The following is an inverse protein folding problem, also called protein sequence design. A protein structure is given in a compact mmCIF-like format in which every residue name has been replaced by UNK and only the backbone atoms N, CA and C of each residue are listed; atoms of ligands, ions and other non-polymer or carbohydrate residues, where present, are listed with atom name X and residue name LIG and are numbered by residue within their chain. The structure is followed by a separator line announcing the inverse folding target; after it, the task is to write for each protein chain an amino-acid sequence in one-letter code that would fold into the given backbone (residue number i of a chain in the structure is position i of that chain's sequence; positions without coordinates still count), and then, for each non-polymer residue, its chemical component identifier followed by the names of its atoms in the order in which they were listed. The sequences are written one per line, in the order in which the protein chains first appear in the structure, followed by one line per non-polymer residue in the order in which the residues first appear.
data_IF_253816486307
#
_entry.id   IF_253816486307
#
_cell.length_a   1.000
_cell.length_b   1.000
_cell.length_c   1.000
_cell.angle_alpha   90.00
_cell.angle_beta   90.00
_cell.angle_gamma   90.00
#
_symmetry.space_group_name_H-M   'P 1'
#
loop_
_entity.id
_entity.type
_entity.pdbx_description
1 polymer ?
#
# COMPACT_ATOMS: atom_id res chain seq x y z
N UNK A 1 13.52 22.29 -29.96
CA UNK A 1 14.18 21.74 -29.03
C UNK A 1 14.21 22.32 -27.42
N UNK A 2 13.73 21.34 -27.00
CA UNK A 2 12.82 21.80 -25.44
C UNK A 2 13.20 20.79 -24.19
N UNK A 3 14.68 21.41 -24.15
CA UNK A 3 15.30 20.71 -22.67
C UNK A 3 14.40 21.12 -21.79
N UNK A 4 13.64 20.12 -21.23
CA UNK A 4 13.23 20.01 -19.97
C UNK A 4 13.88 19.16 -19.09
N UNK A 5 15.44 20.08 -18.70
CA UNK A 5 15.95 19.54 -17.52
C UNK A 5 16.17 19.84 -16.79
N UNK A 6 16.38 18.99 -15.05
CA UNK A 6 16.49 19.49 -14.00
C UNK A 6 15.84 19.55 -13.34
N UNK A 7 14.62 18.33 -12.84
CA UNK A 7 14.58 18.47 -11.18
C UNK A 7 15.24 18.21 -10.54
N UNK A 8 15.75 19.02 -9.50
CA UNK A 8 16.51 18.70 -8.17
C UNK A 8 16.28 17.46 -7.41
N UNK A 9 16.70 16.14 -7.14
CA UNK A 9 16.01 15.15 -6.32
C UNK A 9 15.84 15.82 -4.67
N UNK A 10 14.92 16.33 -4.39
CA UNK A 10 14.37 16.73 -2.98
C UNK A 10 14.18 15.57 -2.14
N UNK A 11 15.71 15.40 -1.07
CA UNK A 11 16.20 14.00 -0.20
C UNK A 11 15.00 14.67 1.08
N UNK A 12 14.08 13.20 1.20
CA UNK A 12 13.22 13.47 2.18
C UNK A 12 14.14 12.58 3.38
N UNK A 13 14.27 13.66 4.38
CA UNK A 13 15.17 12.81 5.50
C UNK A 13 13.84 12.06 6.61
N UNK A 14 13.95 11.00 6.89
CA UNK A 14 13.17 10.51 8.08
C UNK A 14 12.76 11.23 9.05
N UNK A 15 11.63 10.94 9.24
CA UNK A 15 10.79 11.38 10.85
C UNK A 15 10.86 10.66 11.40
N UNK A 16 11.55 10.76 12.85
CA UNK A 16 11.67 9.51 13.84
C UNK A 16 10.07 8.80 14.52
N UNK A 17 9.98 7.75 14.44
CA UNK A 17 8.88 7.42 14.91
C UNK A 17 8.34 7.73 16.51
N UNK A 18 7.82 8.74 16.69
CA UNK A 18 7.41 8.24 17.77
C UNK A 18 6.06 7.47 18.16
N UNK A 19 6.65 6.71 18.87
CA UNK A 19 5.68 5.75 19.36
C UNK A 19 4.73 5.71 20.09
N UNK A 20 3.57 5.27 20.34
CA UNK A 20 2.03 5.23 20.67
C UNK A 20 1.94 5.81 21.90
N UNK A 21 1.53 6.50 22.11
CA UNK A 21 0.79 6.91 23.63
C UNK A 21 -0.82 7.17 23.49
N UNK A 22 -1.09 5.53 23.81
CA UNK A 22 -2.89 5.36 24.31
C UNK A 22 -2.94 6.33 25.67
N UNK A 23 -3.73 6.97 25.92
CA UNK A 23 -5.00 7.43 26.78
C UNK A 23 -5.57 8.55 26.94
N UNK A 24 -6.94 8.25 26.43
CA UNK A 24 -8.28 9.26 27.31
C UNK A 24 -7.62 10.64 27.95
N UNK A 25 -7.46 11.40 27.16
CA UNK A 25 -7.85 13.01 27.53
C UNK A 25 -8.94 12.98 26.44
N UNK A 26 -9.75 13.68 27.04
CA UNK A 26 -11.02 14.78 26.74
C UNK A 26 -10.20 16.22 26.66
N UNK A 27 -8.88 15.92 25.95
CA UNK A 27 -8.64 17.36 24.96
C UNK A 27 -9.69 17.91 24.18
N UNK A 28 -10.32 18.99 24.61
CA UNK A 28 -11.06 20.17 24.05
C UNK A 28 -9.92 20.16 22.83
N UNK A 29 -9.96 19.35 21.74
CA UNK A 29 -9.03 18.97 20.80
C UNK A 29 -9.39 20.85 20.19
N UNK A 30 -9.04 21.71 20.12
CA UNK A 30 -8.91 22.95 19.73
C UNK A 30 -9.37 23.28 18.45
N UNK A 31 -10.55 23.66 17.93
CA UNK A 31 -10.90 23.67 16.65
C UNK A 31 -10.18 24.24 15.64
N UNK A 32 -9.04 23.85 14.92
CA UNK A 32 -8.22 23.83 13.87
C UNK A 32 -9.24 24.86 13.38
N UNK A 33 -8.65 25.88 12.62
CA UNK A 33 -9.26 26.71 11.29
C UNK A 33 -9.38 26.11 10.31
N UNK A 34 -10.59 25.42 10.16
CA UNK A 34 -11.26 24.70 9.09
C UNK A 34 -12.00 25.57 7.94
N UNK A 35 -12.14 25.17 6.55
CA UNK A 35 -13.15 25.57 5.86
C UNK A 35 -14.48 25.62 6.91
N UNK A 36 -14.99 26.25 6.49
CA UNK A 36 -16.75 26.56 7.13
C UNK A 36 -16.90 25.86 6.61
N UNK A 37 -17.65 25.38 5.33
CA UNK A 37 -18.06 24.78 4.64
C UNK A 37 -17.80 22.93 4.91
N UNK A 38 -16.69 22.46 5.57
CA UNK A 38 -15.94 21.06 5.93
C UNK A 38 -16.42 20.93 7.62
N UNK A 39 -16.54 21.94 8.16
CA UNK A 39 -16.18 21.47 9.44
C UNK A 39 -16.84 20.57 10.17
N UNK A 40 -18.85 20.03 10.42
CA UNK A 40 -19.30 19.13 10.56
C UNK A 40 -19.00 17.89 10.26
N UNK A 41 -18.75 17.67 8.52
CA UNK A 41 -18.12 16.37 7.59
C UNK A 41 -17.34 15.84 8.35
N UNK A 42 -15.91 17.07 8.50
CA UNK A 42 -14.34 16.71 8.80
C UNK A 42 -14.59 16.17 10.04
N UNK A 43 -15.63 16.75 11.22
CA UNK A 43 -15.87 16.29 12.72
C UNK A 43 -16.48 14.56 12.43
N UNK A 44 -17.56 14.24 11.57
CA UNK A 44 -17.84 12.78 11.41
C UNK A 44 -17.37 12.76 10.62
N UNK A 45 -16.32 12.15 9.72
CA UNK A 45 -15.42 11.48 9.22
C UNK A 45 -14.19 11.51 10.11
N UNK A 46 -13.93 12.32 11.27
CA UNK A 46 -12.90 11.70 12.31
C UNK A 46 -13.27 10.80 13.44
N UNK A 47 -14.91 11.14 14.20
CA UNK A 47 -15.19 10.14 14.71
C UNK A 47 -15.18 8.84 13.70
N UNK A 48 -16.14 8.54 12.61
CA UNK A 48 -15.38 7.39 11.59
C UNK A 48 -14.32 6.77 11.28
N UNK A 49 -13.33 7.58 11.56
CA UNK A 49 -11.86 7.30 11.62
C UNK A 49 -11.50 6.43 12.50
N UNK A 50 -11.95 7.12 13.58
CA UNK A 50 -11.30 6.78 14.87
C UNK A 50 -11.76 5.01 14.92
N UNK A 51 -13.26 4.91 14.64
CA UNK A 51 -13.59 3.71 15.03
C UNK A 51 -12.86 2.78 13.86
N UNK A 52 -12.78 2.87 13.21
CA UNK A 52 -11.85 2.21 12.02
C UNK A 52 -10.10 1.37 12.55
N UNK A 53 -9.70 2.93 12.91
CA UNK A 53 -8.73 2.33 13.40
C UNK A 53 -8.85 1.63 14.60
N UNK A 54 -9.75 1.83 16.04
CA UNK A 54 -9.60 1.05 16.97
C UNK A 54 -9.94 -0.45 16.43
N UNK A 55 -10.80 -0.55 15.52
CA UNK A 55 -11.21 -2.30 14.68
C UNK A 55 -9.91 -2.53 14.37
N UNK A 56 -8.87 -1.91 13.96
CA UNK A 56 -7.55 -2.42 13.15
C UNK A 56 -7.57 -2.28 11.83
N UNK A 57 -8.85 -1.78 11.20
CA UNK A 57 -8.98 -1.81 9.78
C UNK A 57 -7.99 -1.06 8.80
N UNK A 58 -7.33 0.40 9.43
CA UNK A 58 -6.27 1.03 8.74
C UNK A 58 -4.92 0.39 9.17
N UNK A 59 -3.94 -0.14 8.28
CA UNK A 59 -2.81 -0.76 8.56
C UNK A 59 -1.92 0.51 8.78
N UNK A 60 -1.26 0.50 10.40
CA UNK A 60 0.03 1.23 10.63
C UNK A 60 0.75 1.84 9.65
N UNK A 61 1.41 -0.01 9.22
CA UNK A 61 2.78 0.21 8.10
C UNK A 61 2.12 -0.33 7.01
N UNK A 62 2.27 -0.23 6.06
CA UNK A 62 2.22 -0.72 4.30
C UNK A 62 3.34 -2.05 4.12
N UNK A 63 2.76 -2.94 4.06
CA UNK A 63 4.10 -3.84 3.61
C UNK A 63 4.58 -3.75 2.14
N UNK A 64 6.31 -4.04 2.16
CA UNK A 64 6.25 -4.24 1.07
C UNK A 64 5.95 -4.44 -0.20
N UNK A 65 5.41 -5.34 -0.30
CA UNK A 65 4.10 -5.89 -1.70
C UNK A 65 2.63 -6.37 -0.65
N UNK A 66 1.82 -6.60 -1.21
CA UNK A 66 0.44 -6.75 -0.69
C UNK A 66 -0.10 -8.39 -0.85
N UNK A 67 0.94 -8.91 -1.93
CA UNK A 67 0.47 -10.18 -2.22
C UNK A 67 1.55 -10.94 -2.71
N UNK A 68 1.74 -12.24 -2.17
CA UNK A 68 3.23 -13.37 -2.21
C UNK A 68 3.02 -13.61 -3.47
N UNK A 69 2.32 -13.89 -4.33
CA UNK A 69 1.97 -14.60 -5.83
C UNK A 69 2.23 -13.27 -6.76
N UNK A 70 1.85 -12.09 -6.38
CA UNK A 70 2.71 -10.68 -7.38
C UNK A 70 4.09 -10.87 -7.40
N UNK A 71 4.13 -11.05 -5.78
CA UNK A 71 5.83 -10.58 -5.88
C UNK A 71 6.43 -11.38 -6.58
N UNK A 72 6.29 -12.98 -6.12
CA UNK A 72 7.04 -14.16 -7.38
C UNK A 72 6.86 -13.92 -8.60
N UNK A 73 6.00 -13.57 -9.12
CA UNK A 73 5.36 -13.02 -10.68
C UNK A 73 6.26 -12.11 -10.25
N UNK A 74 6.96 -11.10 -10.57
CA UNK A 74 7.43 -9.77 -10.70
C UNK A 74 8.88 -9.89 -10.42
N UNK A 75 9.40 -11.40 -9.78
CA UNK A 75 10.91 -11.65 -9.89
C UNK A 75 11.02 -12.75 -10.92
N UNK A 76 9.84 -13.62 -10.95
CA UNK A 76 10.62 -14.72 -12.63
C UNK A 76 9.99 -14.00 -13.40
N UNK A 77 9.36 -12.55 -13.98
CA UNK A 77 9.35 -11.89 -15.24
C UNK A 77 10.68 -11.58 -15.63
N UNK A 78 11.22 -12.04 -16.91
CA UNK A 78 12.42 -11.36 -17.21
C UNK A 78 12.06 -9.94 -17.71
N UNK A 79 12.99 -9.19 -17.74
CA UNK A 79 13.26 -7.87 -17.75
C UNK A 79 14.38 -7.50 -18.65
N UNK A 80 13.72 -6.52 -19.57
CA UNK A 80 14.61 -6.15 -20.86
C UNK A 80 15.62 -4.91 -20.43
N UNK A 81 16.22 -4.02 -20.84
CA UNK A 81 17.23 -3.16 -20.99
C UNK A 81 16.09 -1.78 -19.96
N UNK A 82 16.65 -1.35 -19.14
CA UNK A 82 15.75 -0.42 -18.50
C UNK A 82 15.12 -1.06 -17.11
N UNK A 83 14.63 -1.88 -16.87
CA UNK A 83 14.34 -2.74 -15.79
C UNK A 83 12.97 -2.88 -16.26
N UNK A 84 12.45 -2.55 -17.62
CA UNK A 84 11.39 -3.00 -18.04
C UNK A 84 10.78 -4.27 -18.14
N UNK A 85 9.65 -4.81 -17.64
CA UNK A 85 9.47 -6.22 -18.41
C UNK A 85 9.07 -6.62 -19.69
N UNK A 86 9.43 -7.04 -20.76
CA UNK A 86 9.40 -7.42 -21.79
C UNK A 86 7.54 -7.72 -22.29
N UNK A 87 6.74 -7.08 -23.16
CA UNK A 87 5.74 -7.55 -23.33
C UNK A 87 5.43 -9.07 -24.58
N UNK A 88 6.57 -9.48 -24.62
CA UNK A 88 6.31 -10.52 -25.70
C UNK A 88 7.55 -11.41 -25.35
N UNK A 89 8.42 -11.50 -24.21
CA UNK A 89 9.55 -12.23 -23.84
C UNK A 89 8.90 -14.02 -24.19
N UNK A 90 9.28 -14.71 -25.01
CA UNK A 90 9.26 -15.61 -25.57
C UNK A 90 9.53 -16.22 -24.64
N UNK A 91 9.47 -17.18 -23.65
CA UNK A 91 10.23 -17.79 -22.67
C UNK A 91 11.46 -18.49 -22.81
N UNK A 92 12.40 -17.82 -23.03
CA UNK A 92 13.88 -17.92 -22.79
C UNK A 92 14.28 -18.63 -22.29
N UNK A 93 14.49 -19.52 -22.65
CA UNK A 93 15.53 -21.31 -22.28
C UNK A 93 16.60 -20.61 -20.76
N UNK A 94 15.61 -21.54 -19.56
CA UNK A 94 16.24 -21.09 -18.30
C UNK A 94 15.21 -21.21 -17.39
N UNK A 95 15.63 -22.74 -17.01
CA UNK A 95 15.31 -22.97 -15.26
C UNK A 95 14.31 -22.97 -14.37
N UNK A 96 13.62 -25.01 -14.69
CA UNK A 96 12.88 -25.32 -14.39
C UNK A 96 13.21 -25.27 -12.90
N UNK A 97 11.64 -23.97 -12.43
CA UNK A 97 11.55 -23.99 -10.82
C UNK A 97 10.13 -24.89 -10.74
N UNK A 98 10.52 -26.06 -10.22
CA UNK A 98 9.36 -26.62 -9.71
C UNK A 98 8.47 -26.19 -8.57
N UNK A 99 7.29 -25.14 -8.88
CA UNK A 99 6.74 -24.63 -8.09
C UNK A 99 5.77 -25.71 -7.50
N UNK A 100 5.89 -26.80 -6.83
CA UNK A 100 4.76 -27.56 -6.41
C UNK A 100 3.10 -26.84 -6.57
N UNK A 101 2.02 -27.42 -7.09
CA UNK A 101 1.12 -27.00 -7.57
C UNK A 101 -0.10 -27.75 -6.45
N UNK A 102 0.04 -26.70 -5.20
CA UNK A 102 -0.41 -26.64 -3.80
C UNK A 102 -2.58 -26.53 -4.37
N UNK A 103 -2.42 -27.73 -4.99
CA UNK A 103 -4.43 -27.55 -5.23
C UNK A 103 -4.49 -27.26 -3.51
N UNK A 104 -5.46 -26.02 -3.73
CA UNK A 104 -6.17 -25.85 -3.45
C UNK A 104 -7.80 -26.31 -3.59
N UNK A 105 -7.93 -27.44 -3.19
CA UNK A 105 -9.17 -27.98 -3.18
C UNK A 105 -10.32 -26.80 -2.88
N UNK A 106 -10.24 -26.10 -3.01
CA UNK A 106 -11.81 -24.91 -2.73
C UNK A 106 -12.96 -25.10 -2.90
N UNK A 107 -13.17 -26.61 -1.98
CA UNK A 107 -14.71 -26.94 -2.65
C UNK A 107 -15.68 -26.10 -2.34
N UNK A 108 -15.85 -24.73 -3.12
CA UNK A 108 -17.05 -24.10 -3.26
C UNK A 108 -18.66 -25.00 -3.18
N UNK A 109 -18.88 -25.13 -2.00
CA UNK A 109 -20.52 -25.73 -1.48
C UNK A 109 -21.29 -24.77 -2.81
N UNK A 110 -22.22 -25.04 -3.58
CA UNK A 110 -23.20 -23.42 -4.01
C UNK A 110 -24.01 -23.91 -2.86
N UNK A 111 -24.14 -22.31 -2.85
CA UNK A 111 -25.28 -22.21 -1.54
C UNK A 111 -26.74 -22.68 -1.90
N UNK A 112 -27.48 -22.79 -0.95
CA UNK A 112 -29.16 -23.50 -1.29
C UNK A 112 -30.12 -22.17 -1.34
#
# INVERSE_FOLDING_TARGET
MNNNATGSPVTLSPVAAVSDKSASTVTEEEPFYVNAKQYKRIMQRRLVRGKLESEGRIPKKRRKYLHESRHLHALNRLRGEGGRFNPGGKKGSGEESDSSSQQNDFKVSPPP
#
